data_IF_124443997135
#
_entry.id   IF_124443997135
#
_cell.length_a   1.000
_cell.length_b   1.000
_cell.length_c   1.000
_cell.angle_alpha   90.00
_cell.angle_beta   90.00
_cell.angle_gamma   90.00
#
_symmetry.space_group_name_H-M   'P 1'
#
loop_
_entity.id
_entity.type
_entity.pdbx_description
1 polymer ?
#
# COMPACT_ATOMS: atom_id res chain seq x y z
N UNK A 1 47.46 -22.27 6.71
CA UNK A 1 47.07 -20.88 6.89
C UNK A 1 46.08 -19.87 6.32
N UNK A 2 47.39 -19.79 5.23
CA UNK A 2 46.96 -18.69 3.56
C UNK A 2 45.99 -19.21 3.23
N UNK A 3 46.10 -20.29 3.15
CA UNK A 3 44.61 -21.02 1.70
C UNK A 3 43.27 -20.67 2.78
N UNK A 4 43.37 -20.89 3.72
CA UNK A 4 42.06 -20.66 4.77
C UNK A 4 41.42 -19.48 4.78
N UNK A 5 42.35 -18.53 5.05
CA UNK A 5 42.18 -17.05 4.66
C UNK A 5 41.88 -16.91 3.80
N UNK A 6 42.00 -16.80 2.51
CA UNK A 6 41.45 -16.66 1.32
C UNK A 6 39.92 -17.17 0.86
N UNK A 7 39.90 -18.42 1.17
CA UNK A 7 38.61 -19.25 1.36
C UNK A 7 37.30 -18.42 1.97
N UNK A 8 37.86 -17.86 2.98
CA UNK A 8 36.67 -17.14 4.03
C UNK A 8 36.71 -16.00 3.23
N UNK A 9 37.66 -15.09 2.82
CA UNK A 9 37.18 -14.24 2.20
C UNK A 9 36.16 -14.38 0.61
N UNK A 10 36.76 -15.51 0.35
CA UNK A 10 35.84 -16.01 -1.12
C UNK A 10 34.11 -16.13 -0.50
N UNK A 11 33.98 -16.74 0.14
CA UNK A 11 32.62 -16.96 1.12
C UNK A 11 31.89 -15.93 1.59
N UNK A 12 33.14 -15.08 2.10
CA UNK A 12 32.25 -13.81 2.19
C UNK A 12 31.66 -12.75 1.75
N UNK A 13 32.90 -12.58 0.38
CA UNK A 13 32.14 -11.90 -0.59
C UNK A 13 30.91 -12.32 -1.01
N UNK A 14 30.99 -13.29 -1.88
CA UNK A 14 29.83 -14.28 -2.19
C UNK A 14 29.00 -14.11 -1.46
N UNK A 15 28.37 -14.10 -0.25
CA UNK A 15 27.45 -13.82 0.92
C UNK A 15 27.32 -12.44 0.31
N UNK A 16 27.78 -11.49 0.71
CA UNK A 16 27.73 -10.06 0.29
C UNK A 16 26.81 -9.65 -0.98
N UNK A 17 27.60 -10.49 -2.05
CA UNK A 17 26.71 -10.35 -3.13
C UNK A 17 25.88 -11.14 -3.07
N UNK A 18 25.24 -12.41 -2.73
CA UNK A 18 23.96 -12.67 -2.51
C UNK A 18 23.20 -11.50 -1.70
N UNK A 19 23.53 -10.82 -0.80
CA UNK A 19 22.68 -10.21 -0.10
C UNK A 19 22.18 -9.23 -0.70
N UNK A 20 23.32 -8.37 -1.23
CA UNK A 20 22.65 -7.38 -2.17
C UNK A 20 21.79 -7.46 -3.72
N UNK A 21 22.15 -8.74 -4.01
CA UNK A 21 20.87 -9.19 -4.93
C UNK A 21 19.21 -9.26 -4.19
N UNK A 22 18.87 -9.86 -3.44
CA UNK A 22 18.14 -10.13 -2.63
C UNK A 22 17.47 -8.91 -1.92
N UNK A 23 18.04 -8.13 -1.94
CA UNK A 23 17.74 -6.24 -1.82
C UNK A 23 16.70 -5.74 -2.68
N UNK A 24 16.30 -5.89 -4.18
CA UNK A 24 15.71 -5.82 -4.70
C UNK A 24 14.03 -6.04 -4.54
N UNK A 25 13.72 -6.99 -3.70
CA UNK A 25 12.52 -7.14 -3.08
C UNK A 25 11.34 -6.18 -2.34
N UNK A 26 12.12 -5.26 -1.52
CA UNK A 26 11.37 -4.54 -0.85
C UNK A 26 10.93 -2.98 -1.66
N UNK A 27 11.70 -2.91 -3.07
CA UNK A 27 11.37 -1.44 -3.82
C UNK A 27 9.68 -2.05 -4.55
N UNK A 28 9.72 -3.21 -5.03
CA UNK A 28 8.25 -3.86 -5.52
C UNK A 28 6.63 -3.59 -4.84
N UNK A 29 7.05 -3.98 -3.54
CA UNK A 29 5.95 -3.66 -2.31
C UNK A 29 5.75 -1.77 -2.49
N UNK A 30 5.59 -0.83 -3.71
CA UNK A 30 5.32 0.52 -3.33
C UNK A 30 4.24 0.42 -1.53
N UNK A 31 4.59 1.90 -1.33
CA UNK A 31 3.53 2.14 -0.56
C UNK A 31 2.41 2.84 -0.93
N UNK A 32 1.92 2.27 -1.88
CA UNK A 32 0.79 2.64 -2.40
C UNK A 32 -0.38 1.39 -3.12
N UNK A 33 -1.19 1.42 -2.75
CA UNK A 33 -1.94 0.48 -3.07
C UNK A 33 -3.47 0.91 -4.25
N UNK A 34 -3.61 0.34 -5.54
CA UNK A 34 -4.97 0.39 -6.62
C UNK A 34 -6.27 0.48 -5.51
N UNK A 35 -6.99 1.43 -5.46
CA UNK A 35 -7.86 1.10 -4.71
C UNK A 35 -9.27 1.26 -5.82
N UNK A 36 -10.22 0.51 -6.56
CA UNK A 36 -11.44 1.02 -7.67
C UNK A 36 -11.99 1.28 -6.65
N UNK A 37 -12.89 2.52 -7.85
CA UNK A 37 -14.51 3.54 -7.07
C UNK A 37 -14.92 2.93 -7.84
N UNK A 38 -16.15 2.70 -7.54
CA UNK A 38 -17.69 1.89 -8.45
C UNK A 38 -18.97 2.67 -7.42
N UNK A 39 -19.30 2.87 -8.46
CA UNK A 39 -21.10 3.57 -7.59
C UNK A 39 -22.61 2.96 -8.34
N UNK A 40 -23.08 3.04 -7.34
CA UNK A 40 -24.60 2.89 -7.84
C UNK A 40 -25.34 4.26 -7.70
N UNK A 41 -26.08 4.78 -8.64
CA UNK A 41 -25.51 5.14 -10.12
C UNK A 41 -24.28 5.30 -10.44
N UNK A 42 -24.10 4.66 -11.92
CA UNK A 42 -22.60 4.97 -12.28
C UNK A 42 -22.56 6.82 -12.58
N UNK A 43 -21.22 6.78 -12.62
CA UNK A 43 -20.86 8.19 -13.03
C UNK A 43 -21.11 9.38 -11.91
N UNK A 44 -21.02 8.60 -10.78
CA UNK A 44 -20.43 9.89 -9.50
C UNK A 44 -19.85 10.53 -9.33
N UNK A 45 -19.56 11.79 -9.33
CA UNK A 45 -18.43 12.41 -8.79
C UNK A 45 -17.44 11.74 -7.67
N UNK A 46 -16.34 11.66 -7.69
CA UNK A 46 -15.39 11.19 -6.33
C UNK A 46 -14.17 12.23 -5.67
N UNK A 47 -14.74 12.36 -4.53
CA UNK A 47 -14.38 13.54 -3.66
C UNK A 47 -13.02 12.65 -2.67
N UNK A 48 -11.96 12.73 -2.87
CA UNK A 48 -10.91 11.94 -1.80
C UNK A 48 -10.57 13.72 -0.88
N UNK A 49 -10.84 13.86 0.58
CA UNK A 49 -10.51 14.64 1.48
C UNK A 49 -10.81 16.24 0.66
N UNK A 50 -11.99 16.04 0.16
CA UNK A 50 -12.65 17.39 -0.28
C UNK A 50 -12.11 17.62 -1.87
N UNK A 51 -11.27 17.15 -2.03
CA UNK A 51 -10.47 17.05 -3.82
C UNK A 51 -11.06 16.69 -4.86
N UNK A 52 -11.54 17.18 -5.82
CA UNK A 52 -12.17 16.11 -6.78
C UNK A 52 -10.72 15.30 -7.10
N UNK A 53 -11.73 14.16 -7.85
CA UNK A 53 -10.56 13.30 -8.36
C UNK A 53 -11.26 12.49 -9.75
N UNK A 54 -12.33 12.30 -10.15
CA UNK A 54 -13.13 12.04 -11.40
C UNK A 54 -14.26 11.69 -10.78
N UNK A 55 -14.64 10.90 -12.14
CA UNK A 55 -15.99 9.96 -11.92
C UNK A 55 -15.80 8.60 -12.00
N UNK A 56 -16.96 7.82 -11.46
CA UNK A 56 -16.94 6.23 -11.12
C UNK A 56 -17.32 6.07 -12.77
N UNK A 57 -16.76 4.52 -13.30
CA UNK A 57 -15.82 3.82 -12.67
C UNK A 57 -14.47 4.37 -12.27
N UNK A 58 -13.66 4.85 -11.35
CA UNK A 58 -12.29 5.06 -10.75
C UNK A 58 -11.35 3.90 -10.36
N UNK A 59 -9.87 4.03 -10.99
CA UNK A 59 -8.92 3.35 -10.18
C UNK A 59 -8.10 4.39 -10.07
N UNK A 60 -7.98 4.41 -8.63
CA UNK A 60 -6.31 5.59 -7.99
C UNK A 60 -5.71 4.85 -7.02
N UNK A 61 -4.29 5.39 -7.13
CA UNK A 61 -3.06 4.59 -6.30
C UNK A 61 -3.06 5.51 -4.65
N UNK A 62 -3.79 4.42 -3.87
CA UNK A 62 -3.25 5.86 -2.63
C UNK A 62 -2.35 5.08 -2.10
N UNK A 63 -1.70 6.29 -0.67
CA UNK A 63 -0.55 5.69 -0.53
C UNK A 63 -1.31 4.91 1.03
N UNK A 64 -0.50 3.40 1.44
CA UNK A 64 -1.37 2.74 2.33
C UNK A 64 -1.39 3.23 3.79
N UNK A 65 -0.52 4.25 3.87
CA UNK A 65 0.15 4.78 5.20
C UNK A 65 -0.68 5.86 5.63
N UNK A 66 -2.25 6.07 5.19
CA UNK A 66 -2.97 7.66 5.70
C UNK A 66 -4.19 6.83 5.33
N UNK A 67 -4.89 8.03 6.17
CA UNK A 67 -6.10 7.53 5.98
C UNK A 67 -7.09 8.77 4.93
N UNK A 68 -8.09 8.05 4.73
CA UNK A 68 -8.73 9.27 3.21
C UNK A 68 -10.47 9.48 3.56
N UNK A 69 -10.92 10.46 3.93
CA UNK A 69 -12.29 10.79 3.53
C UNK A 69 -12.62 10.65 1.57
N UNK A 70 -13.28 9.80 1.38
CA UNK A 70 -14.27 9.03 0.15
C UNK A 70 -15.49 9.87 0.45
N UNK A 71 -15.46 10.89 -0.65
CA UNK A 71 -17.19 11.86 -1.04
C UNK A 71 -17.44 10.66 -2.25
N UNK A 72 -18.76 9.93 -2.66
CA UNK A 72 -19.53 10.20 -3.73
C UNK A 72 -20.62 11.08 -3.98
N UNK A 73 -20.50 11.82 -4.85
CA UNK A 73 -21.80 13.09 -4.87
C UNK A 73 -22.25 13.02 -6.83
N UNK A 74 -23.76 13.04 -6.72
CA UNK A 74 -23.97 12.87 -7.92
C UNK A 74 -25.57 13.79 -7.80
N UNK A 75 -26.16 14.95 -8.46
CA UNK A 75 -27.35 15.66 -8.62
C UNK A 75 -28.24 14.70 -8.62
N UNK A 76 -28.94 14.83 -7.81
CA UNK A 76 -30.31 14.64 -7.26
C UNK A 76 -30.24 13.65 -6.38
N UNK A 77 -29.21 13.06 -5.78
CA UNK A 77 -28.63 11.96 -5.26
C UNK A 77 -28.21 12.24 -3.65
N UNK A 78 -28.38 11.48 -2.64
CA UNK A 78 -27.46 12.10 -1.01
C UNK A 78 -26.42 11.42 -1.23
N UNK A 79 -24.99 12.75 -0.72
CA UNK A 79 -24.16 12.36 -0.85
C UNK A 79 -23.27 10.83 -0.12
N UNK A 80 -22.60 10.38 -0.04
CA UNK A 80 -22.31 9.35 0.47
C UNK A 80 -21.00 9.43 0.78
N UNK A 81 -20.62 9.32 2.41
CA UNK A 81 -18.86 9.33 2.66
C UNK A 81 -18.44 7.70 2.86
N UNK A 82 -17.36 7.44 3.10
CA UNK A 82 -16.98 6.44 3.08
C UNK A 82 -15.52 6.97 3.82
N UNK A 83 -15.03 6.51 4.91
CA UNK A 83 -13.53 6.56 5.47
C UNK A 83 -12.90 5.30 5.26
N UNK A 84 -11.64 4.87 4.33
CA UNK A 84 -10.80 4.36 4.30
C UNK A 84 -9.34 4.51 4.90
N UNK A 85 -9.49 3.05 6.18
CA UNK A 85 -8.64 3.19 6.85
C UNK A 85 -7.76 2.40 6.62
N UNK A 86 -6.26 2.35 7.10
CA UNK A 86 -5.17 1.42 6.95
C UNK A 86 -5.07 0.51 8.08
N UNK A 87 -4.64 -0.76 7.81
CA UNK A 87 -4.31 -1.43 8.51
C UNK A 87 -2.93 -2.27 8.57
N UNK A 88 -2.36 -2.48 9.52
CA UNK A 88 -1.23 -3.24 9.56
C UNK A 88 -0.75 -4.61 9.30
N UNK A 89 -0.31 -4.76 8.15
CA UNK A 89 -0.10 -5.71 7.85
C UNK A 89 0.81 -7.34 8.58
N UNK A 90 0.09 -7.39 9.66
CA UNK A 90 1.38 -8.37 10.77
C UNK A 90 2.26 -9.61 10.15
N UNK A 91 1.56 -10.24 8.80
CA UNK A 91 2.30 -10.97 8.09
C UNK A 91 3.73 -10.51 7.81
N UNK A 92 4.29 -9.63 7.12
CA UNK A 92 5.03 -8.83 6.94
C UNK A 92 5.96 -8.47 8.40
N UNK A 93 5.37 -7.88 9.28
CA UNK A 93 6.15 -7.58 10.44
C UNK A 93 6.61 -9.18 10.78
N UNK A 94 5.49 -10.07 10.83
CA UNK A 94 6.84 -11.68 11.16
C UNK A 94 7.80 -12.15 10.50
N UNK A 95 7.60 -11.98 8.89
CA UNK A 95 8.82 -11.91 8.11
C UNK A 95 10.28 -11.19 8.66
N UNK A 96 10.15 -10.17 9.21
CA UNK A 96 11.15 -9.28 9.03
C UNK A 96 11.37 -9.51 10.68
N UNK A 97 11.23 -9.91 11.58
CA UNK A 97 11.56 -10.20 12.58
C UNK A 97 12.26 -11.24 12.44
N UNK A 98 11.88 -12.74 10.97
CA UNK A 98 12.46 -13.76 11.04
C UNK A 98 14.19 -13.47 10.06
N UNK A 99 14.14 -12.42 9.58
CA UNK A 99 15.24 -12.28 8.39
C UNK A 99 16.20 -10.89 9.15
N UNK A 100 15.73 -10.21 10.25
CA UNK A 100 16.28 -9.75 10.96
C UNK A 100 16.36 -8.33 11.04
N UNK A 101 16.15 -7.77 12.06
CA UNK A 101 16.11 -5.84 12.69
C UNK A 101 16.19 -5.35 11.55
N UNK A 102 17.36 -5.04 10.49
CA UNK A 102 17.30 -4.20 9.68
C UNK A 102 16.47 -3.77 8.41
N UNK A 103 15.32 -4.90 7.97
CA UNK A 103 13.85 -4.75 7.27
C UNK A 103 13.56 -3.98 7.73
N UNK A 104 13.40 -4.40 9.05
CA UNK A 104 12.34 -3.52 10.64
C UNK A 104 12.06 -2.13 10.15
N UNK A 105 13.63 -1.48 10.43
CA UNK A 105 13.71 0.01 10.45
C UNK A 105 13.46 0.40 9.16
N UNK A 106 13.56 0.07 8.19
CA UNK A 106 13.27 0.67 6.72
C UNK A 106 11.93 0.39 6.23
N UNK A 107 11.23 -0.92 6.34
CA UNK A 107 9.70 -0.79 6.08
C UNK A 107 9.07 -0.16 7.17
N UNK A 108 9.32 0.39 8.84
CA UNK A 108 8.62 1.08 9.37
C UNK A 108 8.88 2.67 8.89
N UNK A 109 10.06 2.94 8.49
CA UNK A 109 10.10 4.28 7.71
C UNK A 109 9.44 4.56 6.82
N UNK A 110 9.30 3.48 5.74
CA UNK A 110 8.96 3.72 4.17
C UNK A 110 7.31 3.76 4.25
N UNK A 111 6.85 3.01 5.51
CA UNK A 111 5.09 3.02 5.58
C UNK A 111 4.44 1.24 4.63
N UNK A 112 5.80 0.54 4.84
CA UNK A 112 5.51 -0.92 3.69
C UNK A 112 4.84 -1.86 4.88
N UNK A 113 4.17 -1.71 5.85
CA UNK A 113 3.48 -2.40 6.74
C UNK A 113 2.13 -2.14 6.59
N UNK A 114 2.02 -1.18 6.20
CA UNK A 114 0.38 -0.34 6.05
C UNK A 114 0.12 -1.14 4.12
N UNK A 115 -1.23 -1.16 4.81
CA UNK A 115 -2.51 -1.77 3.78
C UNK A 115 -3.35 -1.42 3.49
N UNK A 116 -3.99 -0.80 2.77
CA UNK A 116 -5.91 -0.05 2.98
C UNK A 116 -6.75 -1.23 2.92
N UNK A 117 -7.54 -0.92 3.75
CA UNK A 117 -8.79 -2.23 4.19
C UNK A 117 -9.53 -2.13 2.97
N UNK A 118 -9.46 -1.56 2.09
CA UNK A 118 -10.62 -1.77 0.69
C UNK A 118 -9.80 -1.73 -0.54
N UNK A 119 -9.56 -2.40 -1.34
CA UNK A 119 -9.15 -2.36 -2.57
C UNK A 119 -9.86 -2.00 -3.74
N UNK A 120 -11.73 -2.45 -2.77
CA UNK A 120 -12.91 -2.16 -3.64
C UNK A 120 -13.88 -1.04 -2.90
N UNK A 121 -13.61 0.06 -3.31
CA UNK A 121 -15.03 0.99 -2.19
C UNK A 121 -16.66 1.25 -3.73
N UNK A 122 -17.06 0.36 -3.10
CA UNK A 122 -18.73 0.83 -3.74
C UNK A 122 -19.72 1.86 -3.46
N UNK A 123 -20.05 2.67 -3.57
CA UNK A 123 -20.76 3.66 -3.45
C UNK A 123 -22.34 3.73 -4.23
N UNK A 124 -23.02 3.40 -2.80
CA UNK A 124 -24.62 3.38 -3.35
C UNK A 124 -24.84 4.02 -2.86
N UNK A 125 -25.62 5.20 -3.52
CA UNK A 125 -26.13 6.36 -3.25
C UNK A 125 -27.79 6.16 -3.80
N UNK A 126 -28.56 6.78 -2.74
CA UNK A 126 -29.79 7.05 -2.46
C UNK A 126 -30.35 8.28 -3.33
N UNK A 127 -31.56 8.30 -3.93
CA UNK A 127 -32.54 9.50 -3.97
C UNK A 127 -32.95 10.50 -2.81
N UNK A 128 -31.89 11.69 -3.16
CA UNK A 128 -32.43 13.16 -2.00
C UNK A 128 -34.16 13.19 -2.59
N UNK A 129 -34.51 13.09 -1.21
CA UNK A 129 -36.19 13.48 -0.84
C UNK A 129 -36.37 14.56 -0.53
#
# INVERSE_FOLDING_TARGET
MKQFSSLCKVIATLLISIFLVTGCGLIFHGTKDPVNFTSEPEKCQVYINGIFMGTTPLMLELKSNKTYIVEFRKDGYERKVFNLTNSVNGGYIFLDVLFGLWPIVIDAATGGWYTLDYDLVHGNLELEK
#
